data_IF_154349026322
#
_entry.id   IF_154349026322
#
_cell.length_a   1.000
_cell.length_b   1.000
_cell.length_c   1.000
_cell.angle_alpha   90.00
_cell.angle_beta   90.00
_cell.angle_gamma   90.00
#
_symmetry.space_group_name_H-M   'P 1'
#
loop_
_entity.id
_entity.type
_entity.pdbx_description
1 polymer ?
#
# COMPACT_ATOMS: atom_id res chain seq x y z
N UNK A 1 16.63 -54.68 21.28
CA UNK A 1 15.47 -53.39 20.91
C UNK A 1 15.48 -52.67 20.92
N UNK A 2 16.40 -51.68 20.51
CA UNK A 2 16.32 -50.03 20.74
C UNK A 2 17.03 -49.26 19.37
N UNK A 3 16.23 -49.33 18.44
CA UNK A 3 16.21 -47.90 17.20
C UNK A 3 15.31 -48.19 16.38
N UNK A 4 13.99 -47.72 16.83
CA UNK A 4 12.54 -47.67 16.28
C UNK A 4 11.90 -46.74 16.97
N UNK A 5 12.15 -46.15 17.74
CA UNK A 5 11.74 -44.96 18.72
C UNK A 5 12.05 -43.23 17.76
N UNK A 6 13.39 -43.55 17.70
CA UNK A 6 13.84 -41.97 17.15
C UNK A 6 13.31 -41.73 15.67
N UNK A 7 12.97 -42.81 14.79
CA UNK A 7 12.35 -42.31 13.68
C UNK A 7 11.36 -41.19 13.48
N UNK A 8 10.27 -41.65 14.61
CA UNK A 8 8.69 -41.34 14.48
C UNK A 8 8.72 -39.44 15.26
N UNK A 9 9.67 -39.17 15.77
CA UNK A 9 9.59 -37.75 16.30
C UNK A 9 10.51 -36.85 15.25
N UNK A 10 10.85 -37.01 13.98
CA UNK A 10 11.18 -36.19 12.92
C UNK A 10 9.90 -35.82 12.04
N UNK A 11 9.17 -36.66 11.98
CA UNK A 11 7.78 -36.68 11.29
C UNK A 11 6.74 -36.02 11.28
N UNK A 12 6.42 -35.73 13.02
CA UNK A 12 6.01 -34.70 13.34
C UNK A 12 6.25 -33.60 13.66
N UNK A 13 7.48 -33.06 13.62
CA UNK A 13 8.02 -32.16 13.54
C UNK A 13 8.10 -31.32 12.27
N UNK A 14 7.50 -32.03 11.34
CA UNK A 14 7.98 -31.49 9.62
C UNK A 14 6.25 -31.02 9.51
N UNK A 15 5.20 -31.67 10.18
CA UNK A 15 4.01 -30.85 10.01
C UNK A 15 3.59 -30.16 10.58
N UNK A 16 4.65 -29.32 11.85
CA UNK A 16 4.21 -28.55 12.41
C UNK A 16 4.46 -27.04 11.71
N UNK A 17 5.21 -27.11 10.43
CA UNK A 17 5.35 -25.96 9.50
C UNK A 17 4.44 -26.01 8.64
N UNK A 18 3.48 -26.72 8.21
CA UNK A 18 2.45 -26.42 7.13
C UNK A 18 1.11 -25.71 7.20
N UNK A 19 1.66 -24.69 8.47
CA UNK A 19 -0.07 -23.90 9.11
C UNK A 19 0.37 -22.70 9.72
N UNK A 20 1.34 -21.99 9.35
CA UNK A 20 1.30 -20.41 8.65
C UNK A 20 0.53 -20.38 7.51
N UNK A 21 -0.64 -20.66 7.38
CA UNK A 21 -1.63 -20.43 6.18
C UNK A 21 -1.18 -18.50 5.80
N UNK A 22 -0.96 -17.88 5.01
CA UNK A 22 -0.26 -16.62 5.16
C UNK A 22 -2.33 -16.39 4.37
N UNK A 23 -2.72 -15.53 5.80
CA UNK A 23 -4.02 -15.26 5.62
C UNK A 23 -3.59 -13.82 4.98
N UNK A 24 -3.96 -13.85 3.42
CA UNK A 24 -3.92 -13.04 2.63
C UNK A 24 -4.96 -12.92 2.56
N UNK A 25 -5.25 -11.71 3.53
CA UNK A 25 -6.57 -10.71 3.91
C UNK A 25 -6.73 -10.08 2.00
N UNK A 26 -8.05 -10.84 2.01
CA UNK A 26 -8.45 -10.57 0.35
C UNK A 26 -8.88 -9.48 -0.46
N UNK A 27 -7.42 -8.84 -0.21
CA UNK A 27 -7.63 -7.06 -0.66
C UNK A 27 -7.56 -7.64 -2.25
N UNK A 28 -8.84 -6.23 -2.33
CA UNK A 28 -9.30 -6.32 -3.75
C UNK A 28 -8.10 -6.50 -5.05
N UNK A 29 -7.76 -7.48 -5.81
CA UNK A 29 -6.83 -7.52 -6.78
C UNK A 29 -6.39 -5.97 -7.61
N UNK A 30 -7.46 -4.80 -7.47
CA UNK A 30 -6.88 -3.96 -8.22
C UNK A 30 -6.35 -2.96 -7.72
N UNK A 31 -6.64 -2.74 -6.11
CA UNK A 31 -6.83 -1.56 -5.30
C UNK A 31 -4.62 -1.88 -4.41
N UNK A 32 -4.37 -0.64 -4.84
CA UNK A 32 -3.09 0.06 -4.55
C UNK A 32 -2.95 0.29 -3.02
N UNK A 33 -2.19 -0.34 -1.78
CA UNK A 33 -1.93 0.00 -0.70
C UNK A 33 -1.11 1.29 -0.46
N UNK A 34 -1.66 2.70 -0.01
CA UNK A 34 -0.69 3.71 0.33
C UNK A 34 -0.99 4.09 1.57
N UNK A 35 0.48 4.81 1.60
CA UNK A 35 0.74 5.69 3.45
C UNK A 35 0.49 7.02 3.01
N UNK A 36 -0.72 7.91 3.63
CA UNK A 36 -0.44 9.20 3.53
C UNK A 36 0.72 9.83 4.47
N UNK A 37 1.25 10.65 3.41
CA UNK A 37 2.54 11.59 3.88
C UNK A 37 2.74 12.85 3.97
N UNK A 38 1.77 13.36 3.80
CA UNK A 38 1.37 14.80 3.49
C UNK A 38 0.17 14.97 3.00
N UNK A 39 -0.79 16.07 3.87
CA UNK A 39 -1.90 16.97 3.57
C UNK A 39 -2.19 18.16 4.06
N UNK A 40 -2.48 19.05 2.59
CA UNK A 40 -2.74 20.19 2.30
C UNK A 40 -4.06 20.63 3.38
N UNK A 41 -4.00 21.39 4.47
CA UNK A 41 -5.27 21.64 5.02
C UNK A 41 -5.62 23.27 4.58
N UNK A 42 -5.55 23.62 3.37
CA UNK A 42 -5.85 24.98 2.78
C UNK A 42 -4.72 25.47 2.12
N UNK A 43 -3.51 24.86 2.26
CA UNK A 43 -2.60 25.51 1.32
C UNK A 43 -1.93 25.07 -0.17
N UNK A 44 -0.92 25.45 0.09
CA UNK A 44 -0.07 25.73 -2.06
C UNK A 44 0.08 23.72 -1.75
N UNK A 45 0.49 23.33 -0.97
CA UNK A 45 1.32 22.72 -1.32
C UNK A 45 0.34 21.07 -2.09
N UNK A 46 0.59 19.75 -2.24
CA UNK A 46 -0.02 18.39 -2.40
C UNK A 46 -0.28 18.06 -1.01
N UNK A 47 -1.81 17.23 -1.07
CA UNK A 47 -1.91 15.94 -0.87
C UNK A 47 -1.48 15.32 -1.21
N UNK A 48 -0.40 13.81 -0.93
CA UNK A 48 0.39 13.14 -1.16
C UNK A 48 0.34 11.80 -0.45
N UNK A 49 0.28 10.58 -1.65
CA UNK A 49 0.26 9.04 -0.80
C UNK A 49 1.39 8.51 -1.29
N UNK A 50 2.27 7.75 -0.35
CA UNK A 50 3.28 7.29 -0.75
C UNK A 50 2.73 5.68 -1.08
N UNK A 51 3.33 5.01 -2.41
CA UNK A 51 2.17 3.67 -2.50
C UNK A 51 3.58 2.70 -1.49
N UNK A 52 2.72 1.69 -1.12
CA UNK A 52 3.86 0.84 0.16
C UNK A 52 3.34 -0.58 -0.18
N UNK A 53 2.44 -0.86 -1.11
CA UNK A 53 2.09 -2.14 -1.89
C UNK A 53 1.31 -1.92 -3.28
N UNK A 54 2.06 -2.60 -4.19
CA UNK A 54 1.66 -2.41 -5.36
C UNK A 54 0.15 -3.30 -5.95
N UNK A 55 -0.20 -3.53 -6.97
CA UNK A 55 -1.39 -4.46 -8.06
C UNK A 55 -0.42 -5.23 -8.54
N UNK A 56 -0.65 -6.22 -8.65
CA UNK A 56 -0.56 -7.76 -9.95
C UNK A 56 -0.26 -6.41 -11.39
N UNK A 57 0.70 -6.78 -12.06
CA UNK A 57 1.48 -6.04 -13.07
C UNK A 57 0.80 -4.56 -13.16
N UNK A 58 1.01 -4.10 -11.81
CA UNK A 58 1.01 -2.39 -11.68
C UNK A 58 1.67 -1.58 -12.55
N UNK A 59 1.28 -0.51 -13.02
CA UNK A 59 2.57 0.19 -13.49
C UNK A 59 3.30 1.53 -12.30
N UNK A 60 2.53 1.58 -11.34
CA UNK A 60 3.14 2.74 -10.58
C UNK A 60 4.17 1.64 -9.23
N UNK A 61 5.17 1.74 -9.47
CA UNK A 61 6.03 0.66 -8.44
C UNK A 61 5.77 1.68 -6.99
N UNK A 62 6.24 0.36 -6.00
CA UNK A 62 6.08 0.69 -4.05
C UNK A 62 7.48 1.62 -4.35
N UNK A 63 7.27 3.20 -3.12
CA UNK A 63 7.79 4.04 -2.85
C UNK A 63 7.59 5.18 -3.71
N UNK A 64 7.18 5.19 -4.95
CA UNK A 64 6.29 5.94 -5.81
C UNK A 64 5.66 7.10 -4.96
N UNK A 65 5.15 8.05 -5.23
CA UNK A 65 3.87 9.01 -4.70
C UNK A 65 3.10 9.53 -5.48
N UNK A 66 1.88 9.73 -5.61
CA UNK A 66 1.16 10.09 -6.09
C UNK A 66 0.02 11.55 -5.10
N UNK A 67 0.12 12.49 -6.11
CA UNK A 67 -0.90 13.48 -5.57
C UNK A 67 -2.32 12.35 -5.67
N UNK A 68 -3.34 13.12 -4.86
CA UNK A 68 -5.06 13.07 -4.75
C UNK A 68 -5.72 13.93 -4.08
N UNK A 69 -6.78 13.97 -3.93
CA UNK A 69 -8.38 14.96 -3.43
C UNK A 69 -8.91 13.83 -2.48
N UNK A 70 -8.41 14.50 -0.85
CA UNK A 70 -8.90 14.33 0.31
C UNK A 70 -10.55 13.94 0.49
N UNK A 71 -11.08 14.98 -0.33
CA UNK A 71 -12.22 15.36 0.15
C UNK A 71 -13.12 13.66 -0.65
N UNK A 72 -12.46 13.27 -1.69
CA UNK A 72 -13.03 12.16 -2.48
C UNK A 72 -12.90 10.90 -1.61
N UNK A 73 -12.34 10.74 -0.42
CA UNK A 73 -12.10 9.74 0.70
C UNK A 73 -13.82 9.56 1.81
N UNK A 74 -14.52 10.94 1.62
CA UNK A 74 -15.92 10.54 2.38
C UNK A 74 -15.52 11.11 4.24
N UNK A 75 -14.25 10.45 4.23
CA UNK A 75 -13.98 10.97 5.88
C UNK A 75 -13.28 11.66 6.24
N UNK A 76 -12.22 11.97 7.83
CA UNK A 76 -11.36 12.21 7.58
C UNK A 76 -9.94 11.98 7.87
N UNK A 77 -8.98 12.00 6.65
CA UNK A 77 -7.36 11.55 6.68
C UNK A 77 -6.97 11.96 7.80
N UNK A 78 -5.88 11.28 8.47
CA UNK A 78 -4.30 12.00 9.14
C UNK A 78 -3.08 11.17 8.31
N UNK A 79 -2.14 12.44 8.72
CA UNK A 79 -0.66 11.99 7.97
C UNK A 79 -0.64 10.48 8.91
N UNK A 80 -0.30 9.76 7.98
CA UNK A 80 -0.04 8.42 8.84
C UNK A 80 -0.76 7.28 8.34
N UNK A 81 -1.96 7.67 8.16
CA UNK A 81 -2.89 6.89 7.61
C UNK A 81 -2.93 6.05 6.65
N UNK A 82 -3.40 4.95 6.61
CA UNK A 82 -3.07 3.70 5.43
C UNK A 82 -4.69 3.79 4.39
N UNK A 83 -4.14 3.80 3.76
CA UNK A 83 -5.82 3.74 2.26
C UNK A 83 -5.61 2.55 1.35
N UNK A 84 -7.06 2.66 0.83
CA UNK A 84 -6.67 1.49 -0.52
C UNK A 84 -7.27 2.67 -1.68
N UNK A 85 -6.54 2.20 -3.15
CA UNK A 85 -7.17 2.73 -3.32
C UNK A 85 -7.05 2.49 -4.94
N UNK A 86 -7.51 2.39 -6.58
CA UNK A 86 -7.43 2.52 -7.64
C UNK A 86 -6.74 3.73 -8.47
N UNK A 87 -5.67 3.57 -9.12
CA UNK A 87 -5.19 4.57 -9.69
C UNK A 87 -5.83 4.59 -11.21
N UNK A 88 -6.71 5.64 -11.21
CA UNK A 88 -7.59 5.44 -13.01
C UNK A 88 -7.00 6.36 -13.82
N UNK A 89 -6.29 7.52 -13.68
CA UNK A 89 -5.20 8.24 -14.44
C UNK A 89 -3.70 8.65 -13.64
N UNK A 90 -3.09 8.78 -14.59
CA UNK A 90 -2.16 9.02 -13.78
C UNK A 90 -0.78 9.97 -15.13
N UNK A 91 -0.55 11.14 -14.68
CA UNK A 91 0.85 11.82 -15.51
C UNK A 91 2.16 12.20 -14.49
N UNK A 92 3.49 12.39 -15.36
CA UNK A 92 4.46 12.32 -14.41
C UNK A 92 4.24 14.02 -13.78
N UNK A 93 4.60 14.32 -12.71
CA UNK A 93 4.58 15.71 -12.20
C UNK A 93 5.95 16.88 -12.66
N UNK A 94 5.22 17.48 -13.33
CA UNK A 94 6.18 18.56 -14.15
C UNK A 94 5.73 20.18 -13.49
N UNK A 95 7.06 20.45 -13.18
CA UNK A 95 6.91 21.93 -12.41
C UNK A 95 8.30 22.66 -11.41
N UNK A 96 7.79 24.17 -11.29
CA UNK A 96 9.35 24.28 -10.19
C UNK A 96 8.50 23.71 -9.03
N UNK A 97 9.82 22.70 -8.43
CA UNK A 97 9.45 22.42 -6.72
C UNK A 97 10.47 23.45 -6.23
N UNK A 98 9.53 23.88 -5.22
CA UNK A 98 10.00 24.75 -4.60
C UNK A 98 10.15 23.93 -2.95
N UNK A 99 11.13 24.37 -1.69
CA UNK A 99 11.20 23.66 -0.67
C UNK A 99 10.65 23.84 0.55
N UNK A 100 9.43 24.55 0.19
CA UNK A 100 8.64 24.42 1.31
C UNK A 100 7.62 23.37 1.12
N UNK A 101 7.37 23.11 -0.03
CA UNK A 101 6.51 21.99 -0.25
C UNK A 101 7.16 20.55 -0.72
N UNK A 102 6.11 19.39 -0.36
CA UNK A 102 6.45 18.18 -0.54
C UNK A 102 6.50 18.09 -2.19
N UNK A 103 6.59 17.48 -3.09
CA UNK A 103 5.84 16.91 -4.69
C UNK A 103 5.74 15.25 -4.86
N UNK A 104 4.52 15.15 -5.26
CA UNK A 104 4.59 13.99 -5.57
C UNK A 104 5.39 13.44 -6.96
N UNK A 105 5.60 12.20 -7.53
CA UNK A 105 6.65 12.24 -8.45
C UNK A 105 4.89 12.03 -9.41
N UNK A 106 3.73 11.74 -9.12
CA UNK A 106 2.83 11.41 -10.08
C UNK A 106 1.36 12.43 -9.52
N UNK A 107 0.85 13.01 -11.17
CA UNK A 107 -0.20 13.71 -10.67
C UNK A 107 -1.50 12.50 -11.27
N UNK A 108 -2.16 12.08 -9.69
CA UNK A 108 -3.17 11.39 -10.18
C UNK A 108 -4.55 11.30 -9.25
N UNK A 109 -5.21 10.43 -10.42
CA UNK A 109 -7.18 10.79 -10.38
C UNK A 109 -7.22 9.32 -9.39
N UNK A 110 -7.42 9.19 -8.51
CA UNK A 110 -7.84 7.91 -7.56
C UNK A 110 -9.02 7.87 -7.34
N UNK A 111 -9.69 6.56 -7.48
CA UNK A 111 -11.02 6.16 -6.62
C UNK A 111 -10.47 5.44 -5.11
N UNK A 112 -11.27 5.12 -3.88
CA UNK A 112 -10.70 5.02 -3.06
C UNK A 112 -11.61 3.68 -2.67
N UNK A 113 -11.12 2.13 -2.58
CA UNK A 113 -11.60 1.38 -2.71
C UNK A 113 -12.37 1.39 -1.18
N UNK A 114 -13.37 0.39 -1.27
CA UNK A 114 -14.10 0.36 -0.10
C UNK A 114 -13.32 -0.90 0.88
N UNK A 115 -13.17 -0.31 2.40
CA UNK A 115 -12.80 -1.52 3.52
C UNK A 115 -13.77 -2.54 3.67
#
# INVERSE_FOLDING_TARGET
MKATIIKISFILLFLSFMGAGCEKDERHPLCYQGKVISLNQGGRCYNIIEIIETIKDGEIAVGNTISFDPILYGATLNVGDVVYFKITHYEVWVGPATTECRWPRFIAQIEFCKN
#
